data_IF_916573172600
#
_entry.id   IF_916573172600
#
_cell.length_a   1.000
_cell.length_b   1.000
_cell.length_c   1.000
_cell.angle_alpha   90.00
_cell.angle_beta   90.00
_cell.angle_gamma   90.00
#
_symmetry.space_group_name_H-M   'P 1'
#
loop_
_entity.id
_entity.type
_entity.pdbx_description
1 polymer ?
#
# COMPACT_ATOMS: atom_id res chain seq x y z
N UNK A 1 -39.65 82.23 -74.59
CA UNK A 1 -39.71 80.58 -74.70
C UNK A 1 -38.90 80.54 -76.15
N UNK A 2 -37.68 80.08 -75.27
CA UNK A 2 -36.55 79.31 -76.26
C UNK A 2 -37.18 77.89 -76.77
N UNK A 3 -36.91 77.99 -78.06
CA UNK A 3 -37.55 76.90 -78.56
C UNK A 3 -35.59 75.95 -78.50
N UNK A 4 -35.76 74.95 -77.90
CA UNK A 4 -34.14 74.07 -77.68
C UNK A 4 -34.88 73.38 -79.04
N UNK A 5 -33.42 73.50 -79.92
CA UNK A 5 -33.07 73.05 -81.06
C UNK A 5 -32.78 71.22 -80.36
N UNK A 6 -33.70 70.21 -81.67
CA UNK A 6 -33.63 69.25 -81.36
C UNK A 6 -32.05 68.47 -80.82
N UNK A 7 -31.18 68.96 -81.55
CA UNK A 7 -29.75 68.71 -81.57
C UNK A 7 -29.14 69.30 -79.57
N UNK A 8 -29.35 70.16 -79.18
CA UNK A 8 -29.40 70.45 -77.54
C UNK A 8 -29.81 69.87 -76.52
N UNK A 9 -31.25 68.53 -76.94
CA UNK A 9 -31.84 67.94 -76.37
C UNK A 9 -30.77 66.32 -76.09
N UNK A 10 -30.54 66.23 -77.29
CA UNK A 10 -29.48 65.18 -77.77
C UNK A 10 -28.64 65.09 -77.14
N UNK A 11 -27.80 66.18 -77.00
CA UNK A 11 -26.18 66.60 -76.50
C UNK A 11 -26.58 66.28 -75.12
N UNK A 12 -27.27 66.92 -74.11
CA UNK A 12 -27.86 66.84 -72.92
C UNK A 12 -27.95 65.55 -72.39
N UNK A 13 -28.85 64.64 -73.23
CA UNK A 13 -28.76 63.27 -72.61
C UNK A 13 -27.70 62.28 -72.66
N UNK A 14 -26.89 62.78 -73.81
CA UNK A 14 -25.78 62.39 -74.01
C UNK A 14 -25.10 62.45 -72.58
N UNK A 15 -24.53 63.70 -72.47
CA UNK A 15 -23.90 64.44 -70.95
C UNK A 15 -24.63 63.25 -69.78
N UNK A 16 -25.93 63.39 -69.83
CA UNK A 16 -26.51 62.82 -68.57
C UNK A 16 -25.83 61.14 -68.75
N UNK A 17 -26.12 60.35 -69.70
CA UNK A 17 -25.63 58.96 -69.99
C UNK A 17 -24.13 58.78 -69.53
N UNK A 18 -23.36 59.60 -70.23
CA UNK A 18 -22.04 60.01 -69.51
C UNK A 18 -21.48 59.75 -68.59
N UNK A 19 -22.60 61.04 -68.01
CA UNK A 19 -21.78 61.10 -66.01
C UNK A 19 -22.97 59.97 -65.46
N UNK A 20 -24.02 59.10 -65.68
CA UNK A 20 -24.47 58.09 -64.85
C UNK A 20 -22.96 56.83 -65.37
N UNK A 21 -22.46 56.81 -66.47
CA UNK A 21 -22.20 55.29 -66.70
C UNK A 21 -20.13 55.70 -65.98
N UNK A 22 -20.09 57.30 -65.57
CA UNK A 22 -18.75 57.38 -64.99
C UNK A 22 -18.81 56.98 -63.49
N UNK A 23 -20.11 57.22 -63.22
CA UNK A 23 -20.56 57.13 -61.62
C UNK A 23 -20.42 55.89 -61.30
N UNK A 24 -21.57 54.81 -62.29
CA UNK A 24 -21.54 53.68 -62.18
C UNK A 24 -20.14 52.71 -62.10
N UNK A 25 -19.35 53.10 -62.93
CA UNK A 25 -18.08 52.95 -63.07
C UNK A 25 -17.10 53.27 -61.94
N UNK A 26 -17.32 54.55 -61.23
CA UNK A 26 -16.36 54.63 -60.41
C UNK A 26 -17.19 53.56 -58.93
N UNK A 27 -18.06 53.75 -58.79
CA UNK A 27 -19.03 52.79 -57.83
C UNK A 27 -18.24 51.11 -58.09
N UNK A 28 -18.64 50.45 -59.30
CA UNK A 28 -18.19 49.50 -59.44
C UNK A 28 -16.90 49.28 -58.96
N UNK A 29 -15.74 50.11 -59.30
CA UNK A 29 -14.42 50.25 -59.53
C UNK A 29 -14.05 50.06 -57.54
N UNK A 30 -14.81 51.13 -56.60
CA UNK A 30 -15.10 51.25 -55.67
C UNK A 30 -15.39 49.66 -54.69
N UNK A 31 -16.25 48.72 -55.14
CA UNK A 31 -17.27 47.84 -55.06
C UNK A 31 -15.61 46.55 -55.23
N UNK A 32 -15.20 46.77 -56.20
CA UNK A 32 -13.76 45.55 -56.65
C UNK A 32 -12.58 45.68 -55.39
N UNK A 33 -12.69 47.25 -55.16
CA UNK A 33 -11.55 47.31 -54.12
C UNK A 33 -11.75 47.11 -52.57
N UNK A 34 -13.16 47.16 -52.20
CA UNK A 34 -13.74 46.74 -50.92
C UNK A 34 -13.65 45.36 -51.02
N UNK A 35 -14.17 44.71 -52.17
CA UNK A 35 -14.38 43.15 -52.35
C UNK A 35 -12.61 42.30 -51.74
N UNK A 36 -12.23 42.95 -52.72
CA UNK A 36 -10.39 42.61 -52.43
C UNK A 36 -9.63 42.88 -51.32
N UNK A 37 -10.01 44.02 -50.55
CA UNK A 37 -9.54 44.39 -49.01
C UNK A 37 -10.20 43.51 -48.04
N UNK A 38 -11.41 43.03 -48.05
CA UNK A 38 -12.24 42.56 -47.66
C UNK A 38 -11.89 40.39 -47.20
N UNK A 39 -11.46 40.52 -48.51
CA UNK A 39 -10.62 38.93 -49.09
C UNK A 39 -9.45 38.91 -48.19
N UNK A 40 -8.85 39.80 -48.74
CA UNK A 40 -7.29 39.35 -47.74
C UNK A 40 -7.01 39.82 -46.07
N UNK A 41 -8.75 40.38 -45.57
CA UNK A 41 -8.58 40.43 -44.28
C UNK A 41 -9.48 39.02 -43.89
N UNK A 42 -9.80 38.16 -44.79
CA UNK A 42 -10.49 36.77 -44.41
C UNK A 42 -9.60 35.96 -44.63
N UNK A 43 -8.69 35.67 -45.60
CA UNK A 43 -7.03 35.15 -45.89
C UNK A 43 -6.32 35.48 -44.44
N UNK A 44 -6.20 36.62 -43.72
CA UNK A 44 -5.59 37.05 -42.57
C UNK A 44 -6.17 36.23 -41.73
N UNK A 45 -7.31 36.50 -41.53
CA UNK A 45 -8.19 35.80 -40.30
C UNK A 45 -7.98 33.91 -40.08
N UNK A 46 -8.14 33.81 -41.48
CA UNK A 46 -7.78 31.75 -41.43
C UNK A 46 -6.75 31.75 -41.58
N UNK A 47 -5.13 32.03 -41.92
CA UNK A 47 -4.27 32.53 -41.34
C UNK A 47 -3.42 32.16 -39.87
N UNK A 48 -4.59 33.07 -39.37
CA UNK A 48 -4.05 33.06 -37.80
C UNK A 48 -4.75 32.26 -37.10
N UNK A 49 -6.10 31.45 -37.53
CA UNK A 49 -7.03 30.26 -37.00
C UNK A 49 -6.08 29.15 -36.85
N UNK A 50 -5.50 28.83 -38.36
CA UNK A 50 -4.90 27.86 -39.06
C UNK A 50 -3.37 27.94 -37.87
N UNK A 51 -2.44 29.19 -37.94
CA UNK A 51 -1.41 28.96 -36.76
C UNK A 51 -1.85 28.77 -35.06
N UNK A 52 -2.92 29.11 -34.95
CA UNK A 52 -3.59 28.61 -33.22
C UNK A 52 -3.83 27.49 -33.28
N UNK A 53 -4.54 26.42 -34.22
CA UNK A 53 -5.16 25.67 -34.38
C UNK A 53 -3.58 24.60 -34.39
N UNK A 54 -3.06 24.87 -35.44
CA UNK A 54 -1.35 24.27 -35.01
C UNK A 54 -0.68 24.11 -33.51
N UNK A 55 -0.53 25.17 -32.77
CA UNK A 55 -0.23 26.08 -31.55
C UNK A 55 -1.26 25.02 -30.70
N UNK A 56 -2.27 25.07 -30.51
CA UNK A 56 -3.19 24.31 -30.01
C UNK A 56 -3.22 22.59 -29.66
N UNK A 57 -2.75 21.91 -30.84
CA UNK A 57 -2.31 20.95 -31.23
C UNK A 57 -1.56 20.00 -30.75
N UNK A 58 -0.26 20.98 -30.75
CA UNK A 58 1.08 21.13 -30.28
C UNK A 58 1.20 20.65 -28.77
N UNK A 59 0.29 21.98 -28.23
CA UNK A 59 -0.11 21.78 -26.56
C UNK A 59 -0.70 20.36 -26.02
N UNK A 60 -1.70 19.93 -26.81
CA UNK A 60 -2.61 18.77 -26.93
C UNK A 60 -1.48 17.61 -26.74
N UNK A 61 -0.77 17.62 -28.09
CA UNK A 61 -0.03 16.19 -27.96
C UNK A 61 1.10 16.36 -26.43
N UNK A 62 1.90 17.70 -26.35
CA UNK A 62 2.99 17.68 -25.25
C UNK A 62 1.51 17.27 -23.74
N UNK A 63 1.14 17.79 -23.69
CA UNK A 63 0.08 17.17 -22.09
C UNK A 63 -0.82 15.70 -22.27
N UNK A 64 -0.29 15.49 -23.39
CA UNK A 64 -1.13 13.90 -23.26
C UNK A 64 0.00 12.92 -23.53
N UNK A 65 1.48 13.09 -24.12
CA UNK A 65 2.63 12.94 -23.32
C UNK A 65 2.77 12.90 -21.82
N UNK A 66 2.34 13.98 -21.22
CA UNK A 66 2.86 14.10 -19.88
C UNK A 66 1.86 13.50 -18.93
N UNK A 67 0.79 12.90 -19.36
CA UNK A 67 -0.61 12.41 -18.76
C UNK A 67 0.12 11.02 -19.03
N UNK A 68 0.52 10.56 -20.39
CA UNK A 68 0.79 9.03 -19.94
C UNK A 68 2.10 8.77 -19.34
N UNK A 69 3.08 9.75 -19.30
CA UNK A 69 4.76 9.57 -18.90
C UNK A 69 4.06 9.69 -16.69
N UNK A 70 2.79 10.80 -16.72
CA UNK A 70 2.71 10.57 -14.99
C UNK A 70 1.51 8.91 -14.97
N UNK A 71 0.94 8.72 -15.35
CA UNK A 71 -0.10 7.56 -15.41
C UNK A 71 0.76 6.13 -15.22
N UNK A 72 1.92 5.99 -16.20
CA UNK A 72 2.89 5.17 -16.20
C UNK A 72 3.99 5.41 -15.04
N UNK A 73 3.89 6.45 -14.57
CA UNK A 73 4.81 6.32 -13.25
C UNK A 73 4.32 6.16 -11.97
N UNK A 74 2.58 6.85 -11.77
CA UNK A 74 2.10 6.66 -11.21
C UNK A 74 2.03 4.85 -10.63
N UNK A 75 1.89 3.99 -11.75
CA UNK A 75 1.08 2.85 -11.77
C UNK A 75 2.72 2.04 -11.88
N UNK A 76 3.62 2.64 -11.73
CA UNK A 76 5.34 2.21 -11.40
C UNK A 76 4.94 1.96 -9.75
N UNK A 77 4.77 3.42 -9.35
CA UNK A 77 5.19 3.21 -7.92
C UNK A 77 4.21 2.87 -7.32
N UNK A 78 3.07 2.68 -7.71
CA UNK A 78 1.53 2.17 -6.97
C UNK A 78 2.20 0.52 -6.99
N UNK A 79 2.78 -0.37 -7.92
CA UNK A 79 2.93 -1.71 -7.69
C UNK A 79 3.97 -2.20 -6.87
N UNK A 80 5.06 -0.82 -7.05
CA UNK A 80 6.51 -0.76 -5.70
C UNK A 80 6.15 -0.67 -4.32
N UNK A 81 4.66 0.02 -4.30
CA UNK A 81 4.42 -0.03 -3.08
C UNK A 81 3.93 -0.94 -2.43
N UNK A 82 2.77 -1.71 -3.63
CA UNK A 82 2.35 -2.87 -3.27
C UNK A 82 3.11 -3.93 -2.93
N UNK A 83 3.86 -4.16 -3.10
CA UNK A 83 5.32 -5.04 -3.31
C UNK A 83 5.89 -4.86 -2.31
N UNK A 84 6.36 -3.91 -1.58
CA UNK A 84 6.86 -3.38 -0.33
C UNK A 84 6.43 -4.04 0.46
N UNK A 85 4.63 -3.39 0.41
CA UNK A 85 4.10 -3.30 1.93
C UNK A 85 3.49 -4.87 2.14
N UNK A 86 3.43 -6.13 0.92
CA UNK A 86 3.49 -7.81 0.98
C UNK A 86 4.39 -7.79 1.93
N UNK A 87 5.83 -7.53 1.43
CA UNK A 87 7.14 -7.97 2.12
C UNK A 87 6.97 -7.61 3.57
N UNK A 88 6.19 -6.21 3.82
CA UNK A 88 6.57 -5.99 5.18
C UNK A 88 5.56 -6.52 5.81
N UNK A 89 4.58 -6.99 5.36
CA UNK A 89 3.40 -8.13 5.77
C UNK A 89 4.25 -9.40 6.10
N UNK A 90 4.70 -9.72 5.06
CA UNK A 90 5.04 -11.16 5.54
C UNK A 90 6.13 -11.19 6.56
N UNK A 91 7.14 -10.24 6.41
CA UNK A 91 8.21 -9.95 8.11
C UNK A 91 7.31 -9.75 9.22
N UNK A 92 6.52 -9.29 9.53
CA UNK A 92 5.82 -9.06 10.50
C UNK A 92 5.02 -10.48 10.91
N UNK A 93 4.72 -11.28 9.87
CA UNK A 93 4.14 -12.57 10.26
C UNK A 93 5.03 -12.96 10.92
N UNK A 94 6.40 -13.19 9.71
CA UNK A 94 7.42 -14.30 10.36
C UNK A 94 7.97 -13.85 11.51
N UNK A 95 7.89 -12.60 12.07
CA UNK A 95 8.43 -12.16 13.23
C UNK A 95 7.73 -12.62 14.60
N UNK A 96 6.09 -12.36 14.12
CA UNK A 96 5.15 -12.93 15.31
C UNK A 96 5.17 -14.34 15.21
N UNK A 97 5.65 -14.91 14.29
CA UNK A 97 5.69 -16.95 14.47
C UNK A 97 6.43 -16.81 15.25
N UNK A 98 7.84 -16.45 15.00
CA UNK A 98 9.21 -16.32 15.59
C UNK A 98 8.98 -16.31 17.14
N UNK A 99 8.36 -15.09 17.54
CA UNK A 99 8.28 -14.73 18.64
C UNK A 99 7.07 -15.75 19.63
N UNK A 100 6.23 -16.62 18.40
CA UNK A 100 5.44 -17.79 19.46
C UNK A 100 6.34 -18.56 19.32
N UNK A 101 7.19 -19.21 18.75
CA UNK A 101 8.18 -20.18 18.84
C UNK A 101 8.66 -20.70 19.81
N UNK A 102 9.96 -18.64 19.97
CA UNK A 102 10.58 -18.92 21.35
C UNK A 102 10.02 -19.04 22.40
N UNK A 103 8.82 -18.55 22.59
CA UNK A 103 7.88 -18.58 23.83
C UNK A 103 7.89 -19.92 23.96
N UNK A 104 7.13 -20.66 23.84
CA UNK A 104 7.15 -21.70 23.64
C UNK A 104 8.37 -22.75 23.89
N UNK A 105 9.36 -22.34 23.08
CA UNK A 105 10.69 -23.50 23.78
C UNK A 105 11.19 -23.04 24.70
N UNK A 106 10.67 -21.35 25.18
CA UNK A 106 11.25 -20.95 26.73
C UNK A 106 10.53 -21.80 27.57
N UNK A 107 9.10 -22.03 27.67
CA UNK A 107 8.48 -22.78 28.39
C UNK A 107 8.81 -24.21 28.39
N UNK A 108 9.81 -24.64 27.81
CA UNK A 108 9.70 -26.48 27.30
C UNK A 108 10.89 -26.29 28.47
N UNK A 109 12.00 -25.24 27.93
CA UNK A 109 13.24 -24.86 29.02
C UNK A 109 12.67 -25.00 30.17
N UNK A 110 12.11 -24.11 30.71
CA UNK A 110 12.16 -23.53 32.21
C UNK A 110 11.32 -25.50 32.13
N UNK A 111 10.05 -25.69 31.93
CA UNK A 111 9.63 -27.04 32.63
C UNK A 111 10.99 -28.25 32.47
N UNK A 112 11.80 -28.10 31.97
CA UNK A 112 12.61 -29.00 31.53
C UNK A 112 13.52 -29.24 32.99
N UNK A 113 14.20 -28.05 33.20
CA UNK A 113 14.84 -27.22 34.66
C UNK A 113 13.98 -27.62 35.92
N UNK A 114 12.66 -27.58 36.08
CA UNK A 114 11.85 -28.23 36.82
C UNK A 114 12.15 -29.76 37.69
N UNK A 115 11.85 -29.94 35.71
CA UNK A 115 11.78 -31.71 36.30
C UNK A 115 13.61 -31.77 36.36
N UNK A 116 14.83 -31.07 36.18
CA UNK A 116 16.22 -31.47 36.73
C UNK A 116 15.98 -31.10 37.87
N UNK A 117 16.26 -29.93 38.68
CA UNK A 117 15.91 -29.86 39.92
C UNK A 117 14.88 -30.63 41.03
N UNK A 118 13.94 -31.18 40.23
CA UNK A 118 13.03 -31.98 40.93
C UNK A 118 13.59 -33.53 41.24
N UNK A 119 14.72 -33.88 40.35
CA UNK A 119 15.93 -35.19 40.29
C UNK A 119 16.77 -34.75 41.27
N UNK A 120 17.50 -33.45 41.20
CA UNK A 120 18.52 -33.30 42.48
C UNK A 120 18.05 -33.23 43.74
N UNK A 121 17.02 -32.56 44.07
CA UNK A 121 16.50 -32.63 45.41
C UNK A 121 16.13 -34.26 45.65
N UNK A 122 15.78 -35.14 44.78
CA UNK A 122 15.55 -36.65 45.13
C UNK A 122 16.47 -36.87 45.05
N UNK A 123 17.79 -37.05 44.38
CA UNK A 123 19.03 -37.35 44.69
C UNK A 123 19.68 -37.37 45.98
N UNK A 124 19.43 -35.27 46.22
CA UNK A 124 20.19 -35.11 47.51
C UNK A 124 19.18 -36.10 48.54
N UNK A 125 18.16 -35.78 48.62
CA UNK A 125 17.53 -36.78 50.09
C UNK A 125 18.36 -38.35 49.85
N UNK A 126 17.77 -39.01 48.70
CA UNK A 126 18.95 -40.77 48.22
C UNK A 126 20.26 -40.65 49.30
N UNK A 127 21.15 -39.64 48.87
CA UNK A 127 22.45 -39.11 49.24
C UNK A 127 22.26 -39.08 50.85
N UNK A 128 21.54 -38.60 51.33
CA UNK A 128 21.07 -38.06 52.88
C UNK A 128 20.57 -39.34 53.75
N UNK A 129 19.94 -40.49 52.75
CA UNK A 129 19.49 -41.15 53.74
C UNK A 129 20.20 -42.54 53.37
N UNK A 130 21.12 -42.61 52.67
CA UNK A 130 21.97 -43.17 52.77
C UNK A 130 23.18 -43.04 53.72
N UNK A 131 23.81 -41.57 53.91
CA UNK A 131 24.70 -41.39 54.74
C UNK A 131 23.50 -41.60 55.97
N UNK A 132 22.70 -41.54 56.42
CA UNK A 132 22.12 -42.18 57.81
C UNK A 132 22.17 -43.37 57.98
N UNK A 133 21.95 -44.11 57.18
CA UNK A 133 21.89 -45.61 56.92
C UNK A 133 23.54 -46.08 57.32
N UNK A 134 24.40 -45.75 56.67
CA UNK A 134 25.93 -45.91 56.88
C UNK A 134 26.14 -45.25 58.46
N UNK A 135 26.35 -44.59 58.50
CA UNK A 135 26.12 -44.09 60.43
C UNK A 135 25.53 -45.04 61.23
N UNK A 136 24.40 -45.12 61.15
CA UNK A 136 23.77 -46.64 62.21
C UNK A 136 24.50 -47.63 62.00
N UNK A 137 24.93 -48.63 60.65
CA UNK A 137 25.70 -49.08 60.61
C UNK A 137 27.51 -49.42 60.91
N UNK A 138 27.46 -47.83 60.63
CA UNK A 138 29.26 -47.93 61.62
C UNK A 138 28.42 -48.10 63.49
N UNK A 139 27.68 -46.94 63.99
CA UNK A 139 27.52 -47.39 65.22
C UNK A 139 27.09 -48.62 65.99
N UNK A 140 26.37 -49.31 64.75
CA UNK A 140 26.43 -51.14 65.30
C UNK A 140 27.87 -51.44 65.39
N UNK A 141 28.68 -51.42 64.06
CA UNK A 141 29.89 -52.24 64.22
C UNK A 141 30.88 -51.82 65.38
N UNK A 142 30.76 -50.23 66.05
CA UNK A 142 31.55 -49.90 66.94
C UNK A 142 30.91 -50.48 68.21
N UNK A 143 30.33 -50.33 68.84
CA UNK A 143 28.90 -50.96 69.52
C UNK A 143 29.26 -52.80 69.76
N UNK A 144 29.26 -53.33 68.68
CA UNK A 144 29.88 -54.75 68.33
C UNK A 144 31.25 -54.83 69.20
N UNK A 145 32.24 -54.07 68.51
CA UNK A 145 33.72 -53.86 68.74
C UNK A 145 34.20 -53.39 70.25
N UNK A 146 33.11 -52.89 70.66
CA UNK A 146 33.63 -52.77 72.11
C UNK A 146 32.90 -53.29 73.17
N UNK A 147 32.60 -55.21 72.85
CA UNK A 147 31.90 -55.93 73.37
C UNK A 147 30.49 -55.57 74.21
N UNK A 148 29.82 -54.54 73.96
CA UNK A 148 28.76 -53.92 74.44
C UNK A 148 27.43 -54.81 74.02
N UNK A 149 27.56 -55.72 72.96
CA UNK A 149 25.71 -56.15 72.44
C UNK A 149 25.42 -57.55 73.09
N UNK A 150 24.41 -56.92 73.74
CA UNK A 150 23.64 -58.26 74.38
C UNK A 150 21.95 -58.04 73.55
N UNK A 151 21.81 -59.29 72.61
CA UNK A 151 20.10 -58.79 71.51
C UNK A 151 19.34 -59.05 72.68
N UNK A 152 18.97 -57.87 72.92
CA UNK A 152 17.37 -57.34 73.37
C UNK A 152 16.21 -58.07 72.52
N UNK A 153 16.00 -59.03 72.47
CA UNK A 153 14.62 -59.25 71.54
C UNK A 153 13.33 -57.90 71.80
N UNK A 154 13.44 -57.03 71.36
CA UNK A 154 12.32 -55.84 71.44
C UNK A 154 12.46 -55.36 70.32
N UNK A 155 13.02 -55.68 68.95
CA UNK A 155 12.79 -55.40 67.45
C UNK A 155 12.05 -56.23 66.47
N UNK A 156 11.68 -56.81 67.24
CA UNK A 156 10.12 -57.70 66.19
C UNK A 156 8.98 -57.51 66.45
N UNK A 157 8.42 -56.27 66.07
CA UNK A 157 6.96 -56.37 65.76
C UNK A 157 6.89 -54.58 65.84
N UNK A 158 6.49 -53.86 65.17
CA UNK A 158 5.40 -53.04 63.99
C UNK A 158 5.28 -53.47 62.78
N UNK A 159 4.24 -53.85 62.13
CA UNK A 159 4.36 -53.71 60.72
C UNK A 159 3.76 -52.08 60.67
N UNK A 160 4.61 -51.44 59.19
CA UNK A 160 4.16 -49.83 58.47
C UNK A 160 2.62 -50.06 58.53
N UNK A 161 1.97 -49.53 59.51
CA UNK A 161 0.67 -49.22 59.48
C UNK A 161 0.04 -48.66 58.27
N UNK A 162 -0.51 -49.33 56.97
CA UNK A 162 -1.57 -48.51 56.26
C UNK A 162 -2.58 -47.30 56.70
N UNK A 163 -2.00 -46.59 56.06
CA UNK A 163 -2.89 -45.08 56.54
C UNK A 163 -2.00 -44.14 55.45
N UNK A 164 -2.99 -44.15 54.30
CA UNK A 164 -3.35 -42.65 53.56
C UNK A 164 -1.95 -42.09 53.01
N UNK A 165 -1.59 -42.35 51.81
CA UNK A 165 -1.21 -41.60 50.83
C UNK A 165 -0.50 -42.12 49.87
N UNK A 166 -1.06 -43.11 49.26
CA UNK A 166 -0.18 -43.32 47.60
C UNK A 166 -0.99 -42.48 46.82
N UNK A 167 -0.34 -41.51 46.21
CA UNK A 167 -0.51 -40.87 44.54
C UNK A 167 0.19 -42.37 43.79
N UNK A 168 -0.67 -42.88 43.20
CA UNK A 168 -0.64 -43.78 42.09
C UNK A 168 0.19 -43.85 41.19
N UNK A 169 1.45 -45.16 41.56
CA UNK A 169 2.08 -45.20 40.45
C UNK A 169 1.29 -46.12 39.43
N UNK A 170 0.46 -44.99 38.05
CA UNK A 170 0.22 -45.24 36.90
C UNK A 170 1.26 -46.19 36.18
N UNK A 171 1.65 -47.21 36.50
CA UNK A 171 2.07 -47.71 35.57
C UNK A 171 1.11 -47.92 34.12
N UNK A 172 1.29 -47.04 33.06
CA UNK A 172 0.48 -46.84 32.07
C UNK A 172 2.09 -46.98 30.83
N UNK A 173 1.52 -48.27 30.43
CA UNK A 173 2.21 -48.37 28.97
C UNK A 173 3.85 -47.91 28.82
N UNK A 174 4.78 -48.92 29.05
CA UNK A 174 5.13 -50.03 27.31
C UNK A 174 4.52 -48.99 26.55
N UNK A 175 5.05 -47.70 25.86
CA UNK A 175 5.87 -47.89 24.62
C UNK A 175 7.34 -47.11 24.49
N UNK A 176 7.79 -48.17 24.52
CA UNK A 176 9.35 -47.97 23.52
C UNK A 176 8.90 -47.78 22.15
N UNK A 177 8.71 -46.49 21.49
CA UNK A 177 9.34 -46.40 20.65
C UNK A 177 10.59 -46.00 20.25
N UNK A 178 11.65 -47.13 20.08
CA UNK A 178 12.94 -47.53 19.86
C UNK A 178 12.72 -46.12 18.78
N UNK A 179 13.41 -44.70 18.68
CA UNK A 179 14.28 -44.03 17.64
C UNK A 179 15.51 -45.03 17.42
N UNK A 180 16.13 -45.51 16.70
CA UNK A 180 17.02 -45.48 16.77
C UNK A 180 18.00 -44.99 16.03
N UNK A 181 19.46 -44.71 17.36
CA UNK A 181 20.72 -44.07 16.89
C UNK A 181 21.03 -44.33 15.77
N UNK A 182 20.27 -43.75 14.85
CA UNK A 182 21.60 -43.55 13.37
C UNK A 182 23.04 -43.05 13.88
N UNK A 183 23.58 -43.62 14.17
CA UNK A 183 25.58 -43.52 13.83
C UNK A 183 25.93 -44.03 12.42
N UNK A 184 25.30 -43.53 11.68
CA UNK A 184 26.55 -44.15 10.15
C UNK A 184 27.73 -43.11 10.25
N UNK A 185 28.78 -43.46 10.71
CA UNK A 185 29.95 -42.35 9.94
C UNK A 185 30.19 -43.00 8.49
N UNK A 186 30.51 -42.78 7.91
CA UNK A 186 31.99 -42.24 6.26
C UNK A 186 31.57 -41.38 4.98
N UNK A 187 32.60 -40.18 5.34
CA UNK A 187 33.20 -40.02 4.14
C UNK A 187 32.34 -39.60 2.95
N UNK A 188 33.77 -38.04 3.01
CA UNK A 188 33.76 -37.39 1.42
C UNK A 188 32.61 -36.55 1.04
N UNK A 189 33.14 -35.12 0.10
CA UNK A 189 34.00 -34.59 -0.57
C UNK A 189 33.51 -33.11 -0.69
N UNK A 190 34.28 -31.88 -0.24
CA UNK A 190 34.62 -31.21 -1.01
C UNK A 190 33.04 -29.58 -1.12
N UNK A 191 33.45 -28.23 -0.92
CA UNK A 191 34.35 -27.82 -1.28
C UNK A 191 34.53 -26.18 -0.27
N UNK A 192 35.09 -25.41 -0.02
CA UNK A 192 35.85 -24.05 0.07
C UNK A 192 34.55 -22.76 0.79
N UNK A 193 34.40 -21.78 1.69
CA UNK A 193 36.11 -21.67 1.76
C UNK A 193 36.15 -20.92 3.27
N UNK A 194 37.25 -20.69 4.14
CA UNK A 194 37.12 -20.06 5.51
C UNK A 194 37.20 -18.32 4.88
N UNK A 195 37.10 -17.61 6.37
CA UNK A 195 38.01 -17.47 7.03
C UNK A 195 36.84 -16.57 7.94
N UNK A 196 37.33 -16.84 9.18
CA UNK A 196 37.96 -16.39 10.70
C UNK A 196 37.95 -15.29 11.07
N UNK A 197 37.51 -15.07 12.31
CA UNK A 197 38.36 -13.87 13.57
C UNK A 197 37.52 -13.82 14.77
N UNK A 198 37.81 -14.52 15.71
CA UNK A 198 38.28 -13.92 17.32
C UNK A 198 37.05 -12.98 18.16
N UNK A 199 36.53 -13.40 19.23
CA UNK A 199 35.66 -12.78 19.99
C UNK A 199 36.85 -12.17 20.51
N UNK A 200 36.52 -10.74 20.93
CA UNK A 200 37.25 -10.15 22.21
C UNK A 200 35.60 -8.74 23.02
N UNK A 201 35.69 -9.11 24.06
CA UNK A 201 34.40 -8.51 24.89
C UNK A 201 34.63 -7.02 24.91
N UNK A 202 33.91 -6.81 25.89
CA UNK A 202 33.84 -4.96 26.50
C UNK A 202 32.57 -4.42 25.78
N UNK A 203 31.63 -4.05 26.96
CA UNK A 203 30.60 -3.10 27.19
C UNK A 203 31.57 -2.05 27.87
N UNK A 204 31.73 -0.53 27.73
CA UNK A 204 30.70 0.05 27.73
C UNK A 204 29.64 1.08 26.79
N UNK A 205 28.57 1.83 27.13
CA UNK A 205 28.11 2.68 26.72
C UNK A 205 27.07 3.15 25.85
N UNK A 206 26.15 3.53 26.32
CA UNK A 206 24.57 3.29 25.61
C UNK A 206 24.57 4.44 24.42
N UNK A 207 24.34 4.12 23.30
CA UNK A 207 23.37 4.46 22.56
C UNK A 207 21.68 4.39 22.32
N UNK A 208 21.57 5.20 23.37
CA UNK A 208 20.16 5.02 23.28
C UNK A 208 19.73 5.82 21.38
N UNK A 209 19.87 5.14 20.49
CA UNK A 209 18.89 5.90 19.47
C UNK A 209 18.20 5.09 18.89
N UNK A 210 17.51 4.26 19.38
CA UNK A 210 15.84 4.17 18.82
C UNK A 210 15.47 5.00 17.32
N UNK A 211 16.25 4.47 16.50
CA UNK A 211 15.12 4.91 15.01
C UNK A 211 13.76 4.97 15.48
N UNK A 212 13.34 6.61 15.52
CA UNK A 212 12.15 7.10 14.86
C UNK A 212 12.10 7.85 13.83
N UNK A 213 12.82 7.22 12.87
CA UNK A 213 13.01 8.22 11.70
C UNK A 213 12.30 7.99 10.51
N UNK A 214 11.78 6.69 10.88
CA UNK A 214 10.94 6.75 9.51
C UNK A 214 9.27 6.89 9.49
N UNK A 215 9.19 6.92 10.78
CA UNK A 215 7.57 7.20 10.60
C UNK A 215 7.08 8.99 10.50
N UNK A 216 8.27 9.80 10.86
CA UNK A 216 8.42 11.39 10.42
C UNK A 216 8.41 11.22 9.06
N UNK A 217 9.46 10.42 8.41
CA UNK A 217 10.02 10.83 6.52
C UNK A 217 8.26 10.37 6.23
N UNK A 218 7.97 9.30 6.16
CA UNK A 218 6.74 8.68 5.56
C UNK A 218 5.41 10.03 5.78
N UNK A 219 5.35 10.17 7.38
CA UNK A 219 3.87 11.51 7.53
C UNK A 219 4.50 12.64 6.89
N UNK A 220 6.18 13.11 6.49
CA UNK A 220 5.87 14.59 5.94
C UNK A 220 6.12 13.96 4.44
N UNK A 221 6.19 13.17 3.58
CA UNK A 221 6.04 12.61 2.39
C UNK A 221 4.52 12.98 1.70
N UNK A 222 3.75 11.95 2.84
CA UNK A 222 2.00 12.34 3.00
C UNK A 222 1.52 13.89 2.96
N UNK A 223 2.28 14.39 3.73
CA UNK A 223 1.73 15.75 4.35
C UNK A 223 2.21 16.93 2.78
N UNK A 224 3.34 16.63 2.05
CA UNK A 224 3.47 17.05 0.88
C UNK A 224 2.87 16.80 -0.19
N UNK A 225 2.77 15.26 -0.52
CA UNK A 225 1.54 14.70 -1.35
C UNK A 225 0.52 15.79 -1.21
N UNK A 226 -0.54 15.85 0.33
CA UNK A 226 -1.73 16.45 0.25
C UNK A 226 -1.76 18.23 0.14
N UNK A 227 -0.49 18.86 0.22
CA UNK A 227 -0.12 20.13 -0.02
C UNK A 227 -0.51 20.38 -1.23
N UNK A 228 0.27 19.47 -2.43
CA UNK A 228 0.27 19.80 -3.60
C UNK A 228 -1.01 19.18 -4.36
N UNK A 229 -2.09 18.36 -3.71
CA UNK A 229 -3.06 18.14 -4.62
C UNK A 229 -4.21 19.23 -4.04
N UNK A 230 -4.27 19.95 -2.87
CA UNK A 230 -4.56 21.05 -2.25
C UNK A 230 -4.30 22.12 -3.73
N UNK A 231 -2.96 22.08 -3.54
CA UNK A 231 -2.63 23.41 -4.52
C UNK A 231 -3.25 23.18 -6.01
N UNK A 232 -3.07 21.92 -6.67
CA UNK A 232 -3.51 21.55 -8.02
C UNK A 232 -5.07 21.70 -7.97
N UNK A 233 -5.90 21.41 -7.01
CA UNK A 233 -7.14 22.19 -6.79
C UNK A 233 -7.95 23.63 -7.02
N UNK A 234 -6.71 24.38 -6.10
CA UNK A 234 -6.96 25.46 -6.16
C UNK A 234 -6.85 26.05 -7.92
N UNK A 235 -5.57 25.44 -8.65
CA UNK A 235 -5.11 26.11 -9.57
C UNK A 235 -6.61 25.24 -10.46
N UNK A 236 -7.11 24.38 -10.36
CA UNK A 236 -8.40 24.04 -11.55
C UNK A 236 -9.26 24.62 -11.27
N UNK A 237 -9.69 25.46 -9.57
CA UNK A 237 -10.94 26.47 -9.53
C UNK A 237 -10.48 27.61 -9.58
N UNK A 238 -9.16 28.21 -10.14
CA UNK A 238 -8.50 29.64 -10.53
C UNK A 238 -9.41 29.38 -11.67
N UNK A 239 -8.54 28.69 -12.24
CA UNK A 239 -9.00 28.09 -13.95
C UNK A 239 -10.40 28.45 -14.58
N UNK A 240 -11.28 27.53 -13.61
CA UNK A 240 -12.59 27.47 -14.09
C UNK A 240 -13.29 28.97 -13.58
N UNK A 241 -12.98 29.86 -12.38
CA UNK A 241 -13.85 31.15 -11.83
C UNK A 241 -13.24 32.36 -12.82
N UNK A 242 -12.33 32.05 -14.20
CA UNK A 242 -11.93 33.13 -14.56
C UNK A 242 -12.07 33.03 -16.05
N UNK A 243 -13.22 31.84 -16.61
CA UNK A 243 -13.21 32.19 -18.12
C UNK A 243 -14.38 33.20 -18.56
N UNK A 244 -14.25 34.17 -19.15
CA UNK A 244 -15.63 35.21 -19.42
C UNK A 244 -16.27 34.84 -21.04
N UNK A 245 -17.08 33.69 -20.59
CA UNK A 245 -17.83 32.94 -21.77
C UNK A 245 -19.38 32.54 -21.16
N UNK A 246 -20.09 32.94 -20.29
CA UNK A 246 -21.34 32.83 -19.76
C UNK A 246 -22.43 34.48 -20.05
N UNK A 247 -21.90 35.06 -20.91
CA UNK A 247 -22.86 36.69 -20.87
C UNK A 247 -23.50 36.59 -22.68
N UNK A 248 -23.25 35.49 -23.29
CA UNK A 248 -24.12 35.85 -24.72
C UNK A 248 -25.08 34.72 -25.13
N UNK A 249 -26.07 33.87 -24.41
CA UNK A 249 -26.88 33.18 -24.53
C UNK A 249 -28.06 33.20 -23.11
N UNK A 250 -28.56 34.78 -22.85
CA UNK A 250 -29.79 34.42 -21.94
C UNK A 250 -30.57 35.48 -22.41
N UNK A 251 -31.61 34.37 -23.36
CA UNK A 251 -32.77 35.27 -24.06
C UNK A 251 -33.88 34.43 -24.40
N UNK A 252 -34.91 33.64 -23.73
CA UNK A 252 -35.73 32.42 -24.70
C UNK A 252 -36.50 33.13 -24.80
N UNK A 253 -37.08 32.57 -26.48
CA UNK A 253 -38.33 32.45 -27.09
C UNK A 253 -39.09 31.21 -27.31
N UNK A 254 -40.24 31.52 -27.20
CA UNK A 254 -41.73 30.46 -27.35
C UNK A 254 -41.82 29.59 -26.11
N UNK A 255 -42.47 29.75 -25.41
CA UNK A 255 -43.78 29.82 -25.68
C UNK A 255 -44.51 29.97 -27.07
N UNK A 256 -44.22 28.17 -27.75
CA UNK A 256 -45.09 27.70 -28.79
C UNK A 256 -44.71 26.43 -29.10
N UNK A 257 -45.47 25.28 -28.50
CA UNK A 257 -45.59 23.89 -29.10
C UNK A 257 -46.19 23.11 -27.58
N UNK A 258 -47.45 23.86 -27.67
CA UNK A 258 -48.43 22.66 -26.99
C UNK A 258 -49.08 22.07 -28.20
N UNK A 259 -49.55 20.87 -28.11
CA UNK A 259 -50.27 20.30 -28.90
C UNK A 259 -50.18 19.24 -29.69
N UNK A 260 -49.85 17.99 -29.64
CA UNK A 260 -49.87 17.03 -30.32
C UNK A 260 -49.40 15.51 -29.92
N UNK A 261 -50.29 14.48 -29.72
CA UNK A 261 -50.39 13.09 -28.94
C UNK A 261 -50.09 12.64 -27.95
N UNK A 262 -51.44 12.90 -27.26
CA UNK A 262 -51.82 11.49 -26.33
C UNK A 262 -52.25 10.51 -27.44
N UNK A 263 -51.89 9.31 -27.12
CA UNK A 263 -52.19 7.36 -26.94
C UNK A 263 -51.67 6.96 -26.13
N UNK A 264 -53.09 6.13 -25.37
CA UNK A 264 -52.35 4.86 -24.71
C UNK A 264 -51.57 3.87 -25.04
N UNK A 265 -51.18 3.19 -24.65
CA UNK A 265 -51.59 1.86 -23.49
C UNK A 265 -50.76 1.47 -22.52
N UNK A 266 -51.52 1.16 -21.44
CA UNK A 266 -51.12 -0.18 -20.75
C UNK A 266 -50.87 -1.27 -21.04
N UNK A 267 -49.80 -1.66 -20.51
CA UNK A 267 -50.44 -3.10 -20.00
C UNK A 267 -49.22 -4.50 -19.21
N UNK A 268 -49.57 -4.91 -18.64
CA UNK A 268 -49.11 -5.75 -16.93
C UNK A 268 -47.74 -6.43 -17.14
N UNK A 269 -46.90 -6.22 -16.20
CA UNK A 269 -47.51 -7.12 -14.38
C UNK A 269 -47.11 -8.33 -14.76
N UNK A 270 -46.41 -8.89 -14.42
CA UNK A 270 -45.71 -10.21 -14.19
C UNK A 270 -44.37 -10.60 -13.26
N UNK A 271 -43.75 -10.66 -12.18
CA UNK A 271 -43.30 -11.61 -11.67
C UNK A 271 -42.48 -12.58 -11.66
N UNK A 272 -41.61 -12.71 -11.16
CA UNK A 272 -41.31 -14.01 -11.18
C UNK A 272 -39.80 -13.93 -9.74
N UNK A 273 -39.89 -14.67 -8.88
CA UNK A 273 -39.17 -15.06 -7.89
C UNK A 273 -38.25 -16.38 -8.47
N UNK A 274 -36.69 -16.21 -8.37
CA UNK A 274 -35.97 -17.27 -7.82
C UNK A 274 -34.92 -16.64 -7.27
#
# INVERSE_FOLDING_TARGET
>A
MSSSTPNSLIRKEIERYKSMYEREREQFEEFQRYSKELEAEMELELKQRDVKVAELESVKRRQSSVLEQLKTKSDKDRREHCATEEQLRTRLLNSDECCTELRHKLRAVEQKNDDLERRERIHAQQLIDLSERYDQCLERCAMLEAGMFVPSQQQLQSPPSATNGVPAFHASGTDHVEQPMDFAAASANDDASSTAATGAGVSPEGSTIRQTLNGRHSQQLIEQMLRKVEAAEAHLNSSFSSSPVSSFYDSPPAAAMASVNGFQRHFNGTENNF
#
